data_IF_502409841781
#
_entry.id   IF_502409841781
#
_cell.length_a   1.000
_cell.length_b   1.000
_cell.length_c   1.000
_cell.angle_alpha   90.00
_cell.angle_beta   90.00
_cell.angle_gamma   90.00
#
_symmetry.space_group_name_H-M   'P 1'
#
loop_
_entity.id
_entity.type
_entity.pdbx_description
1 polymer ?
#
# COMPACT_ATOMS: atom_id res chain seq x y z
N UNK A 1 37.17 -44.19 52.65
CA UNK A 1 36.12 -43.49 52.75
C UNK A 1 36.42 -41.56 52.40
N UNK A 2 35.73 -40.86 51.30
CA UNK A 2 36.06 -39.93 51.23
C UNK A 2 35.45 -38.98 51.89
N UNK A 3 36.63 -37.91 52.39
CA UNK A 3 35.84 -36.98 53.42
C UNK A 3 35.08 -36.16 53.02
N UNK A 4 34.04 -35.96 53.34
CA UNK A 4 32.83 -35.05 52.70
C UNK A 4 33.41 -33.56 52.87
N UNK A 5 33.85 -32.75 52.58
CA UNK A 5 34.03 -31.24 53.11
C UNK A 5 32.79 -30.79 53.09
N UNK A 6 32.19 -29.85 54.18
CA UNK A 6 30.72 -29.40 54.50
C UNK A 6 31.45 -28.26 53.46
N UNK A 7 30.59 -27.70 52.44
CA UNK A 7 30.46 -26.05 52.11
C UNK A 7 30.42 -25.04 53.23
N UNK A 8 31.38 -24.47 53.08
CA UNK A 8 32.15 -23.00 54.17
C UNK A 8 30.56 -22.01 53.60
N UNK A 9 30.30 -21.16 54.50
CA UNK A 9 29.30 -19.97 54.23
C UNK A 9 29.89 -19.34 53.07
N UNK A 10 30.80 -18.91 52.84
CA UNK A 10 31.54 -17.86 52.11
C UNK A 10 31.23 -18.55 50.62
N UNK A 11 31.84 -19.83 50.42
CA UNK A 11 32.11 -21.21 48.95
C UNK A 11 30.08 -20.37 48.69
N UNK A 12 29.07 -20.74 49.58
CA UNK A 12 27.38 -20.61 49.09
C UNK A 12 27.44 -19.81 49.03
N UNK A 13 27.77 -18.22 49.41
CA UNK A 13 27.63 -17.13 49.02
C UNK A 13 28.07 -16.66 47.36
N UNK A 14 29.41 -16.82 47.47
CA UNK A 14 29.60 -16.72 45.94
C UNK A 14 29.36 -17.62 44.98
N UNK A 15 28.32 -18.85 45.40
CA UNK A 15 27.82 -19.50 44.46
C UNK A 15 26.50 -18.89 44.03
N UNK A 16 25.75 -18.43 45.02
CA UNK A 16 25.02 -17.67 45.14
C UNK A 16 24.70 -16.42 44.30
N UNK A 17 26.13 -15.52 44.27
CA UNK A 17 26.03 -14.48 43.92
C UNK A 17 26.76 -14.52 42.25
N UNK A 18 27.44 -15.64 41.97
CA UNK A 18 27.43 -15.88 40.53
C UNK A 18 26.03 -16.32 39.69
N UNK A 19 25.04 -17.48 40.46
CA UNK A 19 24.12 -17.51 40.37
C UNK A 19 23.26 -16.43 39.85
N UNK A 20 22.96 -15.64 41.14
CA UNK A 20 21.94 -14.18 40.80
C UNK A 20 22.92 -13.62 39.46
N UNK A 21 24.09 -13.28 39.60
CA UNK A 21 24.39 -12.67 37.59
C UNK A 21 24.23 -13.53 36.95
N UNK A 22 24.46 -14.72 36.62
CA UNK A 22 23.97 -15.35 35.70
C UNK A 22 22.50 -15.27 35.06
N UNK A 23 21.85 -15.87 36.54
CA UNK A 23 20.02 -15.78 35.77
C UNK A 23 20.29 -13.88 35.77
N UNK A 24 20.88 -12.90 35.75
CA UNK A 24 19.68 -11.68 35.67
C UNK A 24 20.93 -11.33 33.91
N UNK A 25 21.44 -11.84 33.30
CA UNK A 25 22.25 -11.77 32.38
C UNK A 25 21.16 -12.50 31.45
N UNK A 26 20.62 -13.88 31.46
CA UNK A 26 19.93 -14.59 31.11
C UNK A 26 18.66 -14.11 30.85
N UNK A 27 17.90 -13.58 31.85
CA UNK A 27 16.84 -12.75 31.79
C UNK A 27 16.86 -11.48 30.81
N UNK A 28 17.79 -10.23 31.02
CA UNK A 28 18.17 -9.84 30.02
C UNK A 28 18.14 -10.08 28.54
N UNK A 29 18.92 -11.41 28.32
CA UNK A 29 19.06 -11.60 27.07
C UNK A 29 17.59 -12.00 25.91
N UNK A 30 17.04 -12.91 27.02
CA UNK A 30 15.91 -13.39 26.97
C UNK A 30 14.59 -12.46 26.38
N UNK A 31 14.53 -11.05 27.85
CA UNK A 31 13.81 -10.21 27.41
C UNK A 31 14.50 -9.14 26.29
N UNK A 32 15.55 -8.80 25.90
CA UNK A 32 16.29 -8.74 24.79
C UNK A 32 15.72 -9.11 23.41
N UNK A 33 15.85 -10.50 23.34
CA UNK A 33 15.24 -11.34 22.24
C UNK A 33 13.62 -11.18 22.15
N UNK A 34 13.24 -11.50 22.83
CA UNK A 34 11.83 -11.05 23.00
C UNK A 34 11.04 -9.58 21.95
N UNK A 35 11.89 -8.77 22.96
CA UNK A 35 12.21 -6.99 22.28
C UNK A 35 11.96 -7.28 21.02
N UNK A 36 13.11 -7.66 20.57
CA UNK A 36 14.23 -8.18 19.12
C UNK A 36 13.07 -8.80 18.36
N UNK A 37 12.92 -9.79 18.50
CA UNK A 37 11.32 -10.60 17.63
C UNK A 37 10.29 -9.99 17.24
N UNK A 38 9.85 -9.06 17.98
CA UNK A 38 8.17 -8.32 18.26
C UNK A 38 8.59 -7.03 17.40
N UNK A 39 9.75 -6.63 17.39
CA UNK A 39 10.36 -5.10 16.07
C UNK A 39 10.43 -5.72 14.97
N UNK A 40 10.79 -6.96 14.68
CA UNK A 40 11.38 -7.53 13.22
C UNK A 40 9.96 -8.33 12.81
N UNK A 41 9.23 -9.01 13.67
CA UNK A 41 7.54 -9.01 13.18
C UNK A 41 6.82 -7.49 12.67
N UNK A 42 6.82 -7.00 13.48
CA UNK A 42 6.22 -5.38 12.57
C UNK A 42 6.57 -4.85 11.62
N UNK A 43 8.17 -5.39 11.58
CA UNK A 43 8.68 -4.78 10.21
C UNK A 43 8.15 -5.51 9.06
N UNK A 44 8.24 -6.89 9.49
CA UNK A 44 7.92 -7.77 8.61
C UNK A 44 6.53 -7.53 7.81
N UNK A 45 6.00 -7.19 8.52
CA UNK A 45 4.06 -6.98 8.38
C UNK A 45 3.77 -5.53 7.79
N UNK A 46 4.63 -4.63 7.98
CA UNK A 46 4.49 -3.46 7.42
C UNK A 46 4.98 -3.80 6.17
N UNK A 47 6.60 -4.18 5.64
CA UNK A 47 7.06 -4.08 4.71
C UNK A 47 5.85 -5.51 3.60
N UNK A 48 5.56 -6.25 4.26
CA UNK A 48 3.93 -7.02 3.59
C UNK A 48 2.98 -6.16 2.88
N UNK A 49 2.20 -5.36 3.71
CA UNK A 49 1.71 -4.50 3.98
C UNK A 49 1.58 -3.02 2.91
N UNK A 50 2.94 -2.70 2.63
CA UNK A 50 3.36 -2.11 2.41
C UNK A 50 3.26 -2.58 0.88
N UNK A 51 4.54 -3.90 -0.11
CA UNK A 51 3.95 -4.48 -0.93
C UNK A 51 2.86 -4.94 -1.62
N UNK A 52 1.60 -5.49 -0.87
CA UNK A 52 0.30 -5.66 -1.11
C UNK A 52 -0.26 -4.58 -1.58
N UNK A 53 -0.14 -3.68 -0.88
CA UNK A 53 -1.20 -2.02 -1.22
C UNK A 53 -0.27 -2.13 -2.73
N UNK A 54 0.84 -1.52 -2.97
CA UNK A 54 1.49 -1.40 -4.50
C UNK A 54 0.66 -2.24 -5.19
N UNK A 55 0.95 -3.82 -5.13
CA UNK A 55 0.86 -4.72 -6.23
C UNK A 55 -0.57 -4.17 -6.33
N UNK A 56 -1.50 -4.85 -5.59
CA UNK A 56 -3.06 -4.00 -5.61
C UNK A 56 -3.29 -2.73 -6.46
N UNK A 57 -2.63 -1.96 -6.23
CA UNK A 57 -3.53 -0.75 -6.76
C UNK A 57 -2.21 -0.80 -8.27
N UNK A 58 -1.25 -1.43 -8.45
CA UNK A 58 -0.79 -1.22 -9.52
C UNK A 58 -1.22 -2.21 -10.55
N UNK A 59 -2.19 -3.25 -9.78
CA UNK A 59 -3.16 -4.30 -11.05
C UNK A 59 -4.38 -3.56 -11.35
N UNK A 60 -5.18 -2.97 -10.14
CA UNK A 60 -5.93 -2.45 -10.74
C UNK A 60 -6.04 -1.07 -11.46
N UNK A 61 -4.97 -0.53 -11.61
CA UNK A 61 -4.72 0.48 -12.75
C UNK A 61 -4.92 0.52 -13.76
N UNK A 62 -3.74 -0.70 -14.07
CA UNK A 62 -3.54 -0.82 -15.01
C UNK A 62 -4.89 -1.48 -15.72
N UNK A 63 -5.80 -1.39 -15.47
CA UNK A 63 -6.81 -1.71 -16.14
C UNK A 63 -7.72 0.09 -16.10
N UNK A 64 -7.09 0.84 -16.04
CA UNK A 64 -7.58 2.44 -16.63
C UNK A 64 -7.31 2.19 -17.90
N UNK A 65 -8.26 2.79 -18.83
CA UNK A 65 -8.32 3.34 -19.87
C UNK A 65 -9.03 1.94 -21.12
N UNK A 66 -8.55 0.62 -20.29
CA UNK A 66 -8.40 -0.40 -21.13
C UNK A 66 -9.85 -0.89 -21.78
N UNK A 67 -10.28 -1.40 -23.11
CA UNK A 67 -11.62 -1.88 -23.96
C UNK A 67 -11.01 -3.39 -24.36
N UNK A 68 -11.78 -4.33 -23.97
CA UNK A 68 -11.25 -5.46 -25.15
C UNK A 68 -11.60 -5.27 -26.29
N UNK A 69 -11.08 -6.41 -26.62
CA UNK A 69 -11.45 -6.55 -28.63
C UNK A 69 -11.80 -7.57 -28.59
N UNK A 70 -13.10 -7.72 -29.90
CA UNK A 70 -13.35 -6.74 -30.02
C UNK A 70 -14.09 -5.64 -29.02
N UNK A 71 -14.23 -4.25 -29.65
CA UNK A 71 -14.93 -3.47 -28.74
C UNK A 71 -16.43 -4.04 -28.25
N UNK A 72 -17.23 -3.66 -26.88
CA UNK A 72 -18.56 -4.18 -26.59
C UNK A 72 -19.14 -3.12 -27.49
N UNK A 73 -20.32 -4.23 -27.88
CA UNK A 73 -21.73 -3.25 -28.46
C UNK A 73 -22.65 -2.25 -27.82
N UNK A 74 -22.41 -2.64 -25.94
CA UNK A 74 -23.16 -1.82 -25.50
C UNK A 74 -22.59 -1.54 -24.13
N UNK A 75 -22.24 -0.29 -23.76
CA UNK A 75 -22.42 0.95 -24.70
C UNK A 75 -21.88 0.98 -25.92
N UNK A 76 -22.58 1.43 -27.36
CA UNK A 76 -21.81 1.87 -28.05
C UNK A 76 -20.58 2.62 -28.30
N UNK A 77 -19.65 1.97 -29.11
CA UNK A 77 -18.36 2.59 -29.12
C UNK A 77 -17.98 4.73 -28.66
N UNK A 78 -18.48 4.88 -29.15
CA UNK A 78 -18.56 6.67 -29.11
C UNK A 78 -19.18 6.91 -28.57
N UNK A 79 -19.86 6.70 -27.54
CA UNK A 79 -20.37 6.57 -25.97
C UNK A 79 -19.30 6.06 -25.17
N UNK A 80 -18.99 4.49 -25.07
CA UNK A 80 -17.59 4.17 -24.76
C UNK A 80 -16.67 5.24 -24.37
N UNK A 81 -16.28 5.21 -25.79
CA UNK A 81 -14.88 6.48 -25.96
C UNK A 81 -14.92 7.82 -25.07
N UNK A 82 -16.36 8.46 -24.66
CA UNK A 82 -16.63 10.18 -24.45
C UNK A 82 -16.78 9.25 -22.61
N UNK A 83 -17.00 8.30 -22.14
CA UNK A 83 -16.84 8.09 -21.16
C UNK A 83 -15.55 7.78 -20.52
N UNK A 84 -14.72 7.06 -21.09
CA UNK A 84 -13.34 7.23 -20.65
C UNK A 84 -12.48 8.02 -20.89
N UNK A 85 -12.55 9.27 -21.15
CA UNK A 85 -12.02 10.75 -20.83
C UNK A 85 -12.67 11.34 -19.88
N UNK A 86 -11.88 11.85 -19.19
CA UNK A 86 -10.67 11.27 -18.25
C UNK A 86 -10.93 9.75 -17.84
N UNK A 87 -9.68 8.93 -18.40
CA UNK A 87 -9.92 7.72 -17.88
C UNK A 87 -8.80 7.49 -16.64
N UNK A 88 -8.15 8.54 -16.04
CA UNK A 88 -7.17 8.38 -14.68
C UNK A 88 -7.74 9.70 -14.18
N UNK A 89 -8.06 9.84 -13.06
CA UNK A 89 -8.41 11.48 -12.57
C UNK A 89 -7.45 11.06 -10.88
N UNK A 90 -6.45 12.07 -10.78
CA UNK A 90 -6.02 12.66 -9.41
C UNK A 90 -6.34 13.82 -8.77
N UNK A 91 -6.74 13.54 -7.39
CA UNK A 91 -7.38 14.44 -6.59
C UNK A 91 -6.01 14.63 -5.49
N UNK A 92 -5.37 15.88 -5.67
CA UNK A 92 -4.42 15.89 -4.87
C UNK A 92 -4.87 16.90 -3.62
N UNK A 93 -4.60 16.11 -2.69
CA UNK A 93 -4.69 16.36 -1.10
C UNK A 93 -3.49 16.55 -0.05
N UNK A 94 -3.63 17.58 1.03
CA UNK A 94 -2.66 17.83 1.96
C UNK A 94 -2.62 16.22 2.63
N UNK A 95 -3.38 15.49 3.28
CA UNK A 95 -3.83 14.59 3.99
C UNK A 95 -3.61 13.23 2.70
N UNK A 96 -3.13 13.40 1.89
CA UNK A 96 -3.54 12.04 1.14
C UNK A 96 -4.01 12.26 -0.84
N UNK A 97 -3.24 11.86 -1.49
CA UNK A 97 -4.34 12.13 -3.05
C UNK A 97 -5.37 10.95 -3.13
N UNK A 98 -6.00 11.02 -3.81
CA UNK A 98 -6.49 10.12 -4.55
C UNK A 98 -6.91 9.76 -5.60
N UNK A 99 -6.74 8.78 -6.46
CA UNK A 99 -6.47 7.87 -7.98
C UNK A 99 -7.85 7.46 -8.04
N UNK A 100 -8.75 7.60 -9.15
CA UNK A 100 -10.01 7.68 -9.76
C UNK A 100 -9.50 6.45 -11.14
N UNK A 101 -9.85 5.66 -11.27
CA UNK A 101 -9.74 5.30 -12.79
C UNK A 101 -11.06 4.83 -13.16
N UNK A 102 -11.51 4.93 -14.72
CA UNK A 102 -12.47 3.94 -15.59
C UNK A 102 -11.73 3.14 -16.52
N UNK A 103 -12.69 1.99 -16.46
CA UNK A 103 -12.26 0.76 -17.64
C UNK A 103 -13.04 -0.17 -17.88
N UNK A 104 -12.53 -1.02 -18.53
CA UNK A 104 -13.65 -2.22 -19.11
C UNK A 104 -12.79 -3.46 -18.96
N UNK A 105 -13.35 -3.93 -17.51
CA UNK A 105 -12.45 -5.34 -16.37
C UNK A 105 -12.89 -6.61 -17.37
N UNK A 106 -12.34 -7.00 -18.35
CA UNK A 106 -12.91 -7.91 -19.04
C UNK A 106 -11.63 -9.04 -18.77
N UNK A 107 -10.87 -9.39 -17.79
CA UNK A 107 -10.34 -10.72 -17.19
C UNK A 107 -11.03 -11.53 -16.64
N UNK A 108 -12.40 -11.84 -16.29
CA UNK A 108 -13.11 -12.21 -15.70
C UNK A 108 -13.55 -13.11 -16.43
N UNK A 109 -13.96 -14.27 -16.44
CA UNK A 109 -15.00 -15.44 -17.08
C UNK A 109 -16.38 -15.06 -16.87
N UNK A 110 -16.99 -14.27 -17.74
CA UNK A 110 -17.81 -13.76 -17.95
C UNK A 110 -18.55 -12.70 -18.91
N UNK A 111 -19.48 -11.40 -19.08
CA UNK A 111 -19.18 -10.54 -19.75
C UNK A 111 -18.64 -9.41 -19.36
N UNK A 112 -17.97 -8.36 -20.44
CA UNK A 112 -17.20 -7.23 -19.67
C UNK A 112 -17.67 -6.38 -18.85
N UNK A 113 -16.87 -6.04 -18.07
CA UNK A 113 -17.51 -5.05 -16.93
C UNK A 113 -17.24 -3.69 -16.47
N UNK A 114 -17.79 -2.43 -16.92
CA UNK A 114 -17.29 -0.90 -16.55
C UNK A 114 -16.87 -0.82 -15.34
N UNK A 115 -16.01 -0.61 -14.76
CA UNK A 115 -14.80 -0.18 -13.76
C UNK A 115 -15.45 1.42 -13.64
N UNK A 116 -15.81 2.09 -12.44
CA UNK A 116 -15.46 3.52 -12.32
C UNK A 116 -15.52 3.40 -10.43
N UNK A 117 -13.86 3.74 -10.24
CA UNK A 117 -13.20 3.58 -8.83
C UNK A 117 -12.60 4.57 -8.76
N UNK A 118 -12.50 5.15 -7.77
CA UNK A 118 -11.44 5.81 -6.67
C UNK A 118 -10.83 5.02 -5.11
N UNK A 119 -9.25 5.02 -5.60
CA UNK A 119 -8.64 4.69 -4.29
C UNK A 119 -8.18 5.94 -3.26
N UNK A 120 -8.45 5.83 -2.00
CA UNK A 120 -8.57 7.23 -1.21
C UNK A 120 -7.97 6.46 -0.10
N UNK A 121 -6.86 7.27 1.31
CA UNK A 121 -7.07 6.90 2.22
C UNK A 121 -7.30 7.49 3.12
N UNK A 122 -8.11 6.63 4.22
CA UNK A 122 -9.28 7.65 4.94
C UNK A 122 -9.01 6.54 6.72
N UNK A 123 -9.50 7.61 7.72
CA UNK A 123 -9.40 6.74 8.97
C UNK A 123 -10.95 6.67 9.04
N UNK A 124 -10.82 5.22 9.29
CA UNK A 124 -12.42 4.24 9.59
C UNK A 124 -12.68 4.76 10.86
N UNK A 125 -13.85 4.27 11.13
CA UNK A 125 -15.00 4.21 12.45
C UNK A 125 -14.38 3.82 13.33
N UNK A 126 -13.55 3.10 13.29
CA UNK A 126 -12.55 2.68 14.91
C UNK A 126 -11.50 3.60 14.73
N UNK A 127 -10.83 4.66 14.20
CA UNK A 127 -9.73 5.22 14.47
C UNK A 127 -8.62 4.69 13.46
N UNK A 128 -8.88 4.21 12.66
CA UNK A 128 -7.26 3.50 12.09
C UNK A 128 -7.40 3.64 10.59
N UNK A 129 -6.21 3.98 9.85
CA UNK A 129 -5.58 4.02 9.08
C UNK A 129 -6.05 3.32 8.01
N UNK A 130 -6.93 3.25 6.71
CA UNK A 130 -7.06 2.58 5.77
C UNK A 130 -6.65 3.04 4.35
N UNK A 131 -5.99 2.06 3.05
CA UNK A 131 -6.74 2.02 2.09
C UNK A 131 -8.20 1.66 1.40
N UNK A 132 -8.83 2.61 0.64
CA UNK A 132 -10.45 2.27 0.09
C UNK A 132 -10.44 2.36 -1.38
N UNK A 133 -10.82 1.32 -1.80
CA UNK A 133 -12.22 1.56 -3.19
C UNK A 133 -13.35 1.69 -2.98
N UNK A 134 -13.64 2.71 -3.59
CA UNK A 134 -14.93 3.07 -3.83
C UNK A 134 -15.47 3.35 -5.07
N UNK A 135 -16.41 2.74 -5.71
CA UNK A 135 -16.98 2.30 -6.65
C UNK A 135 -17.87 3.37 -6.76
N UNK A 136 -18.34 3.98 -8.25
CA UNK A 136 -19.03 5.17 -8.48
C UNK A 136 -20.48 4.86 -7.72
N UNK A 137 -20.78 5.64 -7.26
CA UNK A 137 -22.02 5.44 -6.46
C UNK A 137 -22.58 4.41 -5.51
N UNK A 138 -20.79 3.69 -5.10
CA UNK A 138 -21.47 2.65 -3.71
C UNK A 138 -20.78 3.56 -2.60
N UNK A 139 -21.06 2.45 -1.58
CA UNK A 139 -20.03 2.77 -0.51
C UNK A 139 -18.80 1.98 -1.03
N UNK A 140 -17.73 2.74 0.23
CA UNK A 140 -16.23 2.68 -0.02
C UNK A 140 -16.21 1.42 0.61
N UNK A 141 -15.24 0.42 0.22
CA UNK A 141 -14.85 -1.05 0.50
C UNK A 141 -13.64 -1.20 0.81
N UNK A 142 -13.01 -1.10 2.43
CA UNK A 142 -11.99 -1.73 2.70
C UNK A 142 -10.95 -2.31 1.54
N UNK A 143 -9.95 -1.72 1.36
CA UNK A 143 -8.62 -2.92 0.92
C UNK A 143 -7.32 -3.42 0.93
N UNK A 144 -6.99 -2.58 2.37
CA UNK A 144 -5.99 -2.83 3.43
C UNK A 144 -5.34 -2.21 4.07
N UNK A 145 -5.94 -2.14 5.18
CA UNK A 145 -5.73 -2.15 6.37
C UNK A 145 -4.09 -1.06 7.36
N UNK A 146 -3.77 -0.05 7.54
CA UNK A 146 -2.73 0.24 7.97
C UNK A 146 -1.78 1.35 7.08
N UNK A 147 -3.30 1.42 5.60
CA UNK A 147 -2.45 2.17 5.04
C UNK A 147 -2.27 3.86 5.34
N UNK A 148 -1.36 4.37 5.91
CA UNK A 148 -1.81 5.99 6.27
C UNK A 148 -1.66 7.41 5.01
N UNK A 149 -0.84 6.85 3.79
CA UNK A 149 -1.08 7.67 2.92
C UNK A 149 -0.61 7.24 1.55
N UNK A 150 -1.14 8.03 0.27
CA UNK A 150 -1.23 8.00 -0.68
C UNK A 150 -0.70 9.30 -1.54
N UNK A 151 0.43 8.84 -2.16
CA UNK A 151 0.71 10.51 -3.14
C UNK A 151 0.83 9.96 -4.74
N UNK A 152 0.66 10.79 -5.55
CA UNK A 152 0.91 10.85 -6.59
C UNK A 152 2.05 11.52 -6.91
N UNK A 153 3.32 11.63 -6.95
CA UNK A 153 5.03 12.23 -6.64
C UNK A 153 5.00 12.56 -8.29
N UNK A 154 4.74 11.74 -9.37
CA UNK A 154 5.41 12.48 -10.79
C UNK A 154 3.97 11.12 -11.45
N UNK A 155 4.46 11.52 -12.93
CA UNK A 155 3.57 11.01 -14.00
C UNK A 155 4.43 10.96 -14.86
N UNK A 156 4.64 9.79 -15.44
CA UNK A 156 5.64 9.66 -17.25
C UNK A 156 4.14 9.74 -18.32
N UNK A 157 4.72 10.37 -18.80
CA UNK A 157 3.22 11.10 -20.18
C UNK A 157 3.94 9.98 -21.38
N UNK A 158 3.02 9.92 -22.20
CA UNK A 158 2.58 8.90 -23.03
C UNK A 158 4.05 8.96 -24.23
N UNK A 159 5.04 10.04 -24.11
CA UNK A 159 5.99 10.51 -24.67
C UNK A 159 7.38 10.38 -23.64
N UNK A 160 7.47 9.71 -22.86
CA UNK A 160 7.76 9.08 -21.93
C UNK A 160 8.73 10.05 -21.25
N UNK A 161 8.15 11.61 -20.99
CA UNK A 161 8.74 12.22 -20.39
C UNK A 161 8.39 12.27 -18.36
N UNK A 162 9.17 12.12 -17.90
CA UNK A 162 8.67 12.74 -16.36
C UNK A 162 8.49 13.69 -16.03
N UNK A 163 7.56 14.23 -15.70
CA UNK A 163 7.09 15.02 -15.04
C UNK A 163 5.90 15.64 -13.26
N UNK A 164 5.54 16.47 -12.99
CA UNK A 164 4.76 16.50 -11.95
C UNK A 164 3.33 15.87 -12.88
N UNK A 165 2.76 15.96 -11.50
CA UNK A 165 1.11 15.54 -11.97
C UNK A 165 -0.09 16.95 -12.67
N UNK A 166 0.35 17.68 -11.70
CA UNK A 166 -0.31 19.04 -12.19
C UNK A 166 0.42 19.33 -13.80
N UNK A 167 1.57 19.18 -13.98
CA UNK A 167 2.01 19.72 -15.11
C UNK A 167 1.36 18.16 -16.82
N UNK A 168 1.14 17.13 -15.99
CA UNK A 168 1.16 16.27 -16.97
C UNK A 168 -1.30 16.60 -17.08
N UNK A 169 -1.69 17.50 -16.49
CA UNK A 169 -2.90 18.10 -16.74
C UNK A 169 -3.65 17.60 -17.81
N UNK A 170 -4.53 17.11 -18.57
CA UNK A 170 -4.62 17.41 -20.20
C UNK A 170 -3.95 16.38 -21.05
N UNK A 171 -3.10 15.34 -20.31
CA UNK A 171 -1.82 14.65 -21.20
C UNK A 171 -2.11 13.25 -21.46
N UNK A 172 -2.05 12.66 -21.80
CA UNK A 172 -1.60 10.57 -22.28
C UNK A 172 -0.86 10.31 -21.40
N UNK A 173 -1.04 9.54 -20.71
CA UNK A 173 0.06 9.28 -19.68
C UNK A 173 0.48 7.42 -19.27
N UNK A 174 1.78 7.03 -19.70
CA UNK A 174 2.29 5.76 -19.59
C UNK A 174 1.88 5.12 -18.27
N UNK A 175 2.32 6.06 -17.07
CA UNK A 175 2.43 5.63 -16.15
C UNK A 175 2.22 6.66 -14.72
N UNK A 176 2.21 6.07 -13.66
CA UNK A 176 1.94 6.93 -11.78
C UNK A 176 3.12 6.29 -11.57
N UNK A 177 3.73 7.54 -10.92
CA UNK A 177 4.94 7.53 -9.53
C UNK A 177 3.98 7.61 -8.58
N UNK A 178 3.82 6.34 -7.50
CA UNK A 178 2.76 6.20 -6.67
C UNK A 178 3.57 6.50 -5.05
N UNK A 179 3.59 6.78 -3.98
CA UNK A 179 4.00 6.97 -3.08
C UNK A 179 2.92 6.36 -1.82
N UNK A 180 3.26 5.34 -1.28
CA UNK A 180 2.73 4.36 -0.12
C UNK A 180 2.90 4.95 1.05
N UNK A 181 2.41 5.02 1.96
CA UNK A 181 2.58 4.97 3.40
C UNK A 181 2.14 3.90 4.46
N UNK A 182 2.94 3.20 5.26
CA UNK A 182 2.41 2.48 6.13
C UNK A 182 3.53 2.37 7.83
N UNK A 183 2.67 3.03 8.75
CA UNK A 183 3.42 3.23 10.23
C UNK A 183 5.21 4.50 9.98
N UNK A 184 4.44 4.73 9.05
CA UNK A 184 5.64 6.22 8.71
C UNK A 184 6.61 5.71 7.71
N UNK A 185 6.72 4.72 7.51
CA UNK A 185 7.27 3.87 6.40
C UNK A 185 6.62 4.40 5.01
N UNK A 186 7.52 4.33 3.73
CA UNK A 186 7.42 4.41 2.51
C UNK A 186 7.64 4.09 1.98
N UNK A 187 6.56 3.20 0.34
CA UNK A 187 7.42 2.75 -0.29
C UNK A 187 7.04 3.64 -1.74
N UNK A 188 7.51 3.81 -2.77
CA UNK A 188 7.58 4.19 -4.43
C UNK A 188 7.39 3.25 -5.11
N UNK A 189 6.64 2.92 -6.06
CA UNK A 189 6.08 2.30 -6.93
C UNK A 189 5.94 2.74 -8.17
N UNK A 190 5.96 2.51 -9.43
CA UNK A 190 5.27 2.50 -10.50
C UNK A 190 3.97 2.00 -11.07
N UNK A 191 2.99 2.45 -11.03
CA UNK A 191 1.89 1.91 -11.95
C UNK A 191 1.64 2.67 -13.17
N UNK A 192 2.01 1.27 -14.10
CA UNK A 192 2.09 1.26 -15.73
C UNK A 192 0.75 1.38 -16.05
N UNK A 193 0.56 2.09 -16.88
CA UNK A 193 -1.09 2.48 -17.58
C UNK A 193 -0.55 2.13 -19.23
N UNK A 194 -0.99 0.69 -19.66
CA UNK A 194 -0.61 0.14 -21.00
C UNK A 194 -1.85 0.79 -22.18
N UNK A 195 -3.17 0.98 -21.56
CA UNK A 195 -3.94 2.22 -22.36
C UNK A 195 -3.47 3.37 -22.60
N UNK A 196 -2.52 3.83 -22.25
CA UNK A 196 -2.18 5.20 -22.27
C UNK A 196 -3.52 6.33 -22.07
N UNK A 197 -3.88 6.71 -21.36
CA UNK A 197 -5.02 7.41 -20.74
C UNK A 197 -5.11 8.16 -20.93
N UNK A 198 -5.74 9.25 -21.20
CA UNK A 198 -6.18 10.49 -20.41
C UNK A 198 -6.18 11.01 -19.37
N UNK A 199 -5.19 11.79 -18.52
CA UNK A 199 -4.88 12.15 -16.93
C UNK A 199 -6.04 13.66 -17.03
N UNK A 200 -6.74 13.56 -16.33
CA UNK A 200 -7.44 14.94 -15.25
C UNK A 200 -6.42 15.11 -14.04
N UNK A 201 -6.29 16.35 -13.46
CA UNK A 201 -5.83 16.52 -11.80
C UNK A 201 -7.01 17.56 -11.39
N UNK A 202 -7.07 16.86 -9.96
CA UNK A 202 -7.87 18.02 -9.58
C UNK A 202 -7.16 18.72 -8.30
N UNK A 203 -7.38 19.61 -7.58
CA UNK A 203 -7.69 19.28 -6.12
C UNK A 203 -8.43 19.06 -5.46
N UNK A 204 -7.95 18.48 -4.35
CA UNK A 204 -9.19 17.82 -3.45
C UNK A 204 -9.72 18.79 -2.67
N UNK A 205 -11.12 18.54 -2.50
CA UNK A 205 -12.07 19.80 -2.00
C UNK A 205 -11.54 20.02 -0.42
#
# INVERSE_FOLDING_TARGET
MRGGRGLTLVELLVALAIAGVVLTLLAGLTAGARQGAGRTERRADTVATLRLSAELLAEELRLAGTVPWPPPANPAPEALAAWLEPAVTVALGPAGDAVGLRGIDHRLAGAPLQRDVVFEVVVDGAGEWQLYRRPLGSPRQPLVAGVAGLHVRWVVTAAGARVSPVAADGQRIAALGLEIVVAGESLSVVAELPARPLLAVRSAP
#
